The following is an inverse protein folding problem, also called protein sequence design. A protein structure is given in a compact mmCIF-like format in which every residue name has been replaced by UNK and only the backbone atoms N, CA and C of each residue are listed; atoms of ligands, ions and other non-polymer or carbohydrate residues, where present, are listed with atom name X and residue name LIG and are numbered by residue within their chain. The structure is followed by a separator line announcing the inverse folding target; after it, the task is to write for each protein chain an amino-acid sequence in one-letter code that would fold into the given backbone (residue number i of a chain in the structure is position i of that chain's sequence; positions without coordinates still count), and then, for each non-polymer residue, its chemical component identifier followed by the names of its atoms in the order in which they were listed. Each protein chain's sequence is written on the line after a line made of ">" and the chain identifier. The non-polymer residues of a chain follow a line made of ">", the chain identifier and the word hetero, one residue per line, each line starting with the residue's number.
data_IF_038476899946
#
_entry.id   IF_038476899946
#
_cell.length_a   1.000
_cell.length_b   1.000
_cell.length_c   1.000
_cell.angle_alpha   90.00
_cell.angle_beta   90.00
_cell.angle_gamma   90.00
#
_symmetry.space_group_name_H-M   'P 1'
#
loop_
_entity.id
_entity.type
_entity.pdbx_description
1 polymer ?
#
# COMPACT_ATOMS: atom_id res chain seq x y z
N UNK A 1 1.38 -3.97 -37.09
CA UNK A 1 2.78 -3.48 -38.38
C UNK A 1 3.98 -3.64 -36.93
N UNK A 2 5.26 -3.86 -37.30
CA UNK A 2 6.27 -3.22 -36.63
C UNK A 2 7.10 -2.69 -37.55
N UNK A 3 7.46 -0.93 -36.84
CA UNK A 3 8.50 -0.19 -37.51
C UNK A 3 9.52 -0.62 -38.02
N UNK A 4 10.29 -0.21 -39.11
CA UNK A 4 11.42 -1.57 -39.45
C UNK A 4 12.36 0.16 -39.04
N UNK A 5 12.46 1.04 -37.91
CA UNK A 5 13.16 2.19 -37.69
C UNK A 5 12.81 2.89 -36.62
N UNK A 6 13.35 3.93 -36.08
CA UNK A 6 13.25 4.78 -35.35
C UNK A 6 12.57 5.65 -35.18
N UNK A 7 13.37 6.24 -36.62
CA UNK A 7 12.44 7.46 -37.31
C UNK A 7 11.29 7.03 -37.80
N UNK A 8 10.72 5.82 -38.50
CA UNK A 8 9.54 5.75 -38.72
C UNK A 8 8.50 5.38 -37.76
N UNK A 9 8.84 4.96 -36.36
CA UNK A 9 8.00 4.82 -35.14
C UNK A 9 7.68 6.21 -34.78
N UNK A 10 9.01 7.28 -34.77
CA UNK A 10 8.51 8.48 -34.43
C UNK A 10 7.25 9.35 -35.74
N UNK A 11 7.82 9.17 -36.37
CA UNK A 11 6.49 9.54 -38.06
C UNK A 11 4.98 8.93 -37.37
N UNK A 12 4.88 7.98 -37.13
CA UNK A 12 4.05 7.12 -36.63
C UNK A 12 3.43 7.66 -35.82
N UNK A 13 4.15 7.70 -34.52
CA UNK A 13 3.23 8.24 -33.12
C UNK A 13 2.75 9.86 -33.60
N UNK A 14 3.49 10.82 -34.30
CA UNK A 14 3.10 12.06 -34.49
C UNK A 14 1.80 12.18 -35.51
N UNK A 15 1.59 10.95 -36.28
CA UNK A 15 0.41 10.77 -36.98
C UNK A 15 -1.08 10.41 -36.53
N UNK A 16 0.13 9.48 -35.15
CA UNK A 16 -1.59 9.41 -34.64
C UNK A 16 -1.78 10.31 -32.75
N UNK A 17 -0.55 11.24 -32.60
CA UNK A 17 -0.87 12.07 -31.55
C UNK A 17 -1.98 13.06 -31.72
N UNK A 18 -3.16 13.98 -32.96
CA UNK A 18 -3.55 14.26 -33.06
C UNK A 18 -4.95 13.71 -32.51
N UNK A 19 -5.10 12.38 -32.74
CA UNK A 19 -6.46 11.25 -32.48
C UNK A 19 -6.16 11.56 -31.05
N UNK A 20 -5.55 11.67 -30.24
CA UNK A 20 -5.78 12.35 -28.64
C UNK A 20 -6.93 12.93 -28.13
N UNK A 21 -7.25 13.58 -29.04
CA UNK A 21 -7.88 15.03 -28.75
C UNK A 21 -9.30 14.42 -28.76
N UNK A 22 -9.75 13.17 -29.99
CA UNK A 22 -10.88 12.67 -30.26
C UNK A 22 -12.33 12.70 -29.18
N UNK A 23 -13.23 12.61 -29.64
CA UNK A 23 -14.74 13.21 -28.52
C UNK A 23 -14.74 11.41 -27.78
N UNK A 24 -14.45 10.46 -28.49
CA UNK A 24 -14.70 9.15 -28.07
C UNK A 24 -13.48 8.24 -27.49
N UNK A 25 -13.75 8.52 -26.35
CA UNK A 25 -13.37 7.48 -25.18
C UNK A 25 -12.22 6.26 -26.18
N UNK A 26 -12.42 5.07 -26.89
CA UNK A 26 -12.21 4.12 -27.49
C UNK A 26 -11.07 4.82 -28.31
N UNK A 27 -11.35 5.59 -29.31
CA UNK A 27 -10.55 6.32 -30.19
C UNK A 27 -8.98 6.68 -29.36
N UNK A 28 -9.45 7.26 -28.33
CA UNK A 28 -8.35 7.65 -27.16
C UNK A 28 -7.26 6.93 -26.43
N UNK A 29 -7.97 5.98 -26.35
CA UNK A 29 -7.35 4.70 -25.30
C UNK A 29 -6.60 3.72 -26.30
N UNK A 30 -7.32 3.93 -27.80
CA UNK A 30 -6.14 3.11 -28.89
C UNK A 30 -4.80 3.59 -29.47
N UNK A 31 -5.41 5.24 -29.71
CA UNK A 31 -4.27 5.88 -29.68
C UNK A 31 -3.30 5.95 -28.35
N UNK A 32 -3.82 5.89 -27.38
CA UNK A 32 -2.52 5.65 -26.08
C UNK A 32 -1.96 4.15 -26.48
N UNK A 33 -3.18 3.49 -26.53
CA UNK A 33 -1.91 1.78 -26.57
C UNK A 33 -1.22 1.88 -27.78
N UNK A 34 -1.86 2.07 -28.86
CA UNK A 34 -0.41 2.51 -30.33
C UNK A 34 0.71 3.04 -29.78
N UNK A 35 0.56 4.49 -29.29
CA UNK A 35 1.42 4.82 -28.85
C UNK A 35 2.79 4.42 -27.85
N UNK A 36 1.75 3.95 -26.35
CA UNK A 36 2.74 3.23 -25.21
C UNK A 36 3.59 1.88 -26.25
N UNK A 37 3.27 1.31 -27.34
CA UNK A 37 3.72 0.44 -28.09
C UNK A 37 4.98 0.51 -29.04
N UNK A 38 4.59 1.81 -29.61
CA UNK A 38 5.85 2.35 -30.41
C UNK A 38 6.75 3.05 -29.23
N UNK A 39 6.73 3.82 -28.04
CA UNK A 39 7.25 4.35 -27.38
C UNK A 39 8.35 3.23 -26.72
N UNK A 40 8.21 1.83 -26.89
CA UNK A 40 8.93 0.66 -26.56
C UNK A 40 9.92 0.36 -27.35
N UNK A 41 9.81 0.57 -28.92
CA UNK A 41 10.92 0.50 -29.74
C UNK A 41 12.05 1.89 -29.88
N UNK A 42 11.41 2.66 -29.14
CA UNK A 42 12.38 4.00 -29.02
C UNK A 42 13.78 3.99 -27.97
N UNK A 43 14.77 4.95 -28.12
CA UNK A 43 15.55 5.10 -26.81
C UNK A 43 14.50 5.94 -25.96
N UNK A 44 14.62 5.30 -25.20
CA UNK A 44 13.54 5.45 -23.62
C UNK A 44 13.85 6.83 -22.80
N UNK A 45 15.06 7.36 -23.00
CA UNK A 45 15.69 9.26 -22.94
C UNK A 45 15.47 9.86 -23.71
N UNK A 46 15.14 9.55 -25.29
CA UNK A 46 14.84 10.66 -26.27
C UNK A 46 14.07 11.97 -25.76
N UNK A 47 14.36 13.15 -26.22
CA UNK A 47 13.61 14.05 -26.02
C UNK A 47 11.98 14.12 -26.57
N UNK A 48 12.00 13.08 -27.80
CA UNK A 48 10.96 12.75 -28.38
C UNK A 48 10.23 12.10 -27.28
N UNK A 49 10.49 10.71 -26.66
CA UNK A 49 9.99 10.54 -26.12
C UNK A 49 9.33 11.22 -24.43
N UNK A 50 9.75 11.86 -23.41
CA UNK A 50 9.64 12.66 -22.84
C UNK A 50 8.77 13.96 -22.98
N UNK A 51 8.65 14.52 -24.34
CA UNK A 51 7.61 15.34 -24.86
C UNK A 51 6.10 14.65 -25.09
N UNK A 52 6.25 13.20 -26.15
CA UNK A 52 5.19 12.61 -25.96
C UNK A 52 4.54 12.38 -24.97
N UNK A 53 5.24 11.74 -23.58
CA UNK A 53 4.55 11.39 -22.26
C UNK A 53 4.01 12.71 -21.45
N UNK A 54 4.38 14.02 -21.67
CA UNK A 54 3.95 14.75 -21.53
C UNK A 54 2.56 15.23 -22.38
N UNK A 55 2.24 15.24 -23.81
CA UNK A 55 1.17 14.97 -24.36
C UNK A 55 -0.06 14.00 -24.21
N UNK A 56 0.65 12.69 -23.12
CA UNK A 56 -0.24 11.31 -22.83
C UNK A 56 -1.46 12.32 -21.75
N UNK A 57 -0.55 12.67 -20.62
CA UNK A 57 -1.17 12.71 -19.35
C UNK A 57 -2.25 13.55 -19.55
N UNK A 58 -2.96 14.64 -20.51
CA UNK A 58 -3.56 15.46 -20.68
C UNK A 58 -5.11 14.60 -21.36
N UNK A 59 -5.06 13.77 -22.44
CA UNK A 59 -6.19 13.22 -22.28
C UNK A 59 -6.44 11.84 -21.38
N UNK A 60 -5.46 11.25 -21.11
CA UNK A 60 -6.11 10.78 -19.42
C UNK A 60 -6.77 11.07 -18.65
N UNK A 61 -6.41 12.23 -18.21
CA UNK A 61 -7.25 12.94 -17.20
C UNK A 61 -8.90 13.53 -17.49
N UNK A 62 -8.67 13.76 -18.90
CA UNK A 62 -9.85 14.37 -19.30
C UNK A 62 -10.96 13.18 -19.58
N UNK A 63 -10.75 11.82 -20.12
CA UNK A 63 -11.28 10.59 -19.58
C UNK A 63 -12.03 10.54 -17.81
N UNK A 64 -10.88 10.68 -17.23
CA UNK A 64 -11.71 10.41 -15.76
C UNK A 64 -12.66 11.70 -15.52
N UNK A 65 -13.34 12.32 -16.21
CA UNK A 65 -13.99 13.56 -16.17
C UNK A 65 -15.28 12.91 -17.02
N UNK A 66 -15.33 11.66 -17.77
CA UNK A 66 -17.01 11.05 -18.82
C UNK A 66 -17.70 10.60 -17.50
N UNK A 67 -18.61 9.82 -17.83
CA UNK A 67 -19.53 9.36 -16.98
C UNK A 67 -18.76 7.65 -16.48
N UNK A 68 -19.24 7.05 -15.38
CA UNK A 68 -18.69 6.17 -14.47
C UNK A 68 -18.14 4.95 -15.46
N UNK A 69 -18.73 4.65 -16.11
CA UNK A 69 -18.50 3.47 -16.73
C UNK A 69 -17.19 3.82 -17.73
N UNK A 70 -17.22 5.09 -18.70
CA UNK A 70 -16.09 5.18 -19.47
C UNK A 70 -15.04 5.53 -18.66
N UNK A 71 -14.87 6.26 -17.39
CA UNK A 71 -13.99 6.43 -15.68
C UNK A 71 -13.46 4.64 -16.11
N UNK A 72 -14.11 3.87 -15.08
CA UNK A 72 -13.89 2.76 -14.88
C UNK A 72 -12.94 2.30 -15.91
N UNK A 73 -13.40 1.85 -17.51
CA UNK A 73 -12.67 1.56 -18.91
C UNK A 73 -11.14 2.36 -18.42
N UNK A 74 -11.42 3.31 -18.05
CA UNK A 74 -10.43 4.64 -18.77
C UNK A 74 -8.70 4.04 -17.64
N UNK A 75 -9.78 3.93 -16.47
CA UNK A 75 -8.60 3.80 -15.39
C UNK A 75 -7.85 2.34 -14.84
N UNK A 76 -8.75 1.50 -15.23
CA UNK A 76 -8.37 -0.20 -15.95
C UNK A 76 -6.82 -0.25 -17.06
N UNK A 77 -7.14 0.81 -18.01
CA UNK A 77 -6.13 1.20 -18.63
C UNK A 77 -5.26 1.95 -18.35
N UNK A 78 -5.01 2.80 -17.58
CA UNK A 78 -4.39 3.95 -16.53
C UNK A 78 -3.70 2.71 -15.74
N UNK A 79 -4.35 1.60 -14.87
CA UNK A 79 -3.32 1.04 -14.15
C UNK A 79 -2.47 0.39 -14.86
N UNK A 80 -2.52 -0.39 -15.90
CA UNK A 80 -1.78 -1.07 -16.75
C UNK A 80 -0.56 0.18 -17.11
N UNK A 81 -0.85 0.97 -17.89
CA UNK A 81 -0.11 2.04 -18.62
C UNK A 81 0.68 2.42 -17.51
N UNK A 82 0.40 2.97 -15.67
CA UNK A 82 1.05 3.44 -15.11
C UNK A 82 1.85 1.73 -14.09
N UNK A 83 2.00 0.74 -14.23
CA UNK A 83 2.46 -0.27 -14.37
C UNK A 83 3.66 -0.27 -15.13
N UNK A 84 3.25 0.48 -16.34
CA UNK A 84 4.82 0.05 -17.07
C UNK A 84 4.90 1.59 -17.18
N UNK A 85 5.23 2.46 -17.33
CA UNK A 85 5.81 3.76 -16.97
C UNK A 85 4.65 5.08 -16.13
N UNK A 86 5.24 4.31 -14.55
CA UNK A 86 4.31 5.32 -13.29
C UNK A 86 4.97 6.81 -13.78
N UNK A 87 5.97 7.43 -14.46
CA UNK A 87 6.18 9.01 -14.91
C UNK A 87 5.51 9.71 -15.91
N UNK A 88 4.36 8.89 -16.19
CA UNK A 88 3.19 9.29 -17.29
C UNK A 88 2.34 10.31 -16.38
N UNK A 89 2.18 9.84 -15.36
CA UNK A 89 1.00 10.30 -14.19
C UNK A 89 1.38 10.67 -12.69
N UNK A 90 2.42 11.01 -12.95
CA UNK A 90 3.29 11.55 -11.16
C UNK A 90 2.84 12.68 -10.48
N UNK A 91 2.72 13.62 -11.63
CA UNK A 91 2.23 14.93 -10.99
C UNK A 91 0.55 15.37 -11.32
N UNK A 92 -0.10 14.17 -11.76
CA UNK A 92 -1.70 14.42 -11.99
C UNK A 92 -2.24 13.66 -10.50
N UNK A 93 -1.70 13.14 -9.78
CA UNK A 93 -2.10 12.63 -8.26
C UNK A 93 -3.66 13.13 -7.46
N UNK A 94 -3.67 14.13 -7.80
CA UNK A 94 -5.25 14.92 -7.08
C UNK A 94 -6.30 14.47 -8.07
N UNK A 95 -6.10 14.30 -9.23
CA UNK A 95 -7.34 13.52 -10.10
C UNK A 95 -7.80 12.50 -9.80
N UNK A 96 -7.04 11.14 -9.19
CA UNK A 96 -7.26 9.89 -8.66
C UNK A 96 -7.60 10.42 -7.39
N UNK A 97 -8.27 10.96 -6.76
CA UNK A 97 -9.06 11.26 -5.55
C UNK A 97 -9.98 11.11 -5.37
N UNK A 98 -10.78 9.80 -4.54
CA UNK A 98 -12.36 9.40 -4.61
C UNK A 98 -13.37 10.56 -4.41
N UNK A 99 -14.48 10.78 -5.01
CA UNK A 99 -15.42 11.54 -4.92
C UNK A 99 -16.42 10.88 -4.08
N UNK A 100 -17.22 11.47 -3.54
CA UNK A 100 -18.45 10.55 -2.24
C UNK A 100 -19.11 10.22 -3.48
N UNK A 101 -19.63 10.65 -4.64
CA UNK A 101 -20.43 10.27 -5.31
C UNK A 101 -20.21 9.46 -6.72
N UNK A 102 -18.86 8.91 -6.36
CA UNK A 102 -17.87 8.03 -7.12
C UNK A 102 -18.69 6.75 -7.03
N UNK A 103 -19.12 5.72 -8.01
CA UNK A 103 -19.25 4.15 -7.57
C UNK A 103 -18.15 3.44 -7.41
N UNK A 104 -18.71 2.39 -6.34
CA UNK A 104 -17.52 1.78 -5.57
C UNK A 104 -16.88 1.21 -6.57
N UNK A 105 -16.93 0.64 -7.80
CA UNK A 105 -15.81 0.29 -8.94
C UNK A 105 -15.35 1.17 -9.41
N UNK A 106 -15.63 2.30 -9.64
CA UNK A 106 -14.50 3.37 -9.55
C UNK A 106 -13.79 3.77 -7.89
N UNK A 107 -14.15 4.16 -7.20
CA UNK A 107 -13.39 4.28 -6.10
C UNK A 107 -12.47 3.35 -5.82
N UNK A 108 -12.49 2.05 -6.22
CA UNK A 108 -11.42 0.68 -5.97
C UNK A 108 -10.30 1.01 -6.84
N UNK A 109 -10.55 1.57 -8.20
CA UNK A 109 -9.33 1.49 -9.22
C UNK A 109 -8.57 2.75 -8.98
N UNK A 110 -9.57 4.04 -8.67
CA UNK A 110 -8.42 5.25 -8.15
C UNK A 110 -7.71 5.13 -7.02
N UNK A 111 -8.12 4.16 -6.13
CA UNK A 111 -7.15 3.73 -4.64
C UNK A 111 -6.22 3.19 -5.28
N UNK A 112 -6.36 2.27 -6.21
CA UNK A 112 -4.95 1.31 -6.53
C UNK A 112 -4.52 2.02 -7.71
N UNK A 113 -4.58 3.17 -8.10
CA UNK A 113 -3.44 4.15 -8.81
C UNK A 113 -2.63 4.89 -7.94
N UNK A 114 -3.95 5.40 -7.30
CA UNK A 114 -3.49 6.53 -6.17
C UNK A 114 -1.96 5.56 -5.18
N UNK A 115 -2.19 4.60 -4.63
CA UNK A 115 -1.29 3.38 -4.11
C UNK A 115 0.18 3.32 -5.09
N UNK A 116 -0.30 3.14 -6.42
CA UNK A 116 0.86 2.74 -7.36
C UNK A 116 1.83 4.12 -7.49
N UNK A 117 1.08 5.34 -7.57
CA UNK A 117 1.35 6.77 -7.96
C UNK A 117 2.18 7.65 -6.68
N UNK A 118 2.29 6.80 -5.33
CA UNK A 118 2.74 7.39 -3.92
C UNK A 118 4.24 7.01 -4.61
N UNK A 119 4.17 8.41 -3.88
CA UNK A 119 5.78 8.65 -3.90
C UNK A 119 6.35 9.71 -2.62
N UNK A 120 7.85 10.12 -2.46
CA UNK A 120 8.23 11.09 -1.15
C UNK A 120 7.30 12.76 -1.96
N UNK A 121 7.26 13.03 -2.77
CA UNK A 121 6.76 14.16 -3.00
C UNK A 121 5.57 14.13 -2.90
N UNK A 122 4.40 13.38 -3.16
CA UNK A 122 3.05 13.23 -2.98
C UNK A 122 2.86 12.70 -1.71
N UNK A 123 3.20 11.62 -0.72
CA UNK A 123 3.01 10.96 0.30
C UNK A 123 1.91 11.82 1.26
N UNK A 124 2.25 12.62 2.13
CA UNK A 124 1.66 12.84 2.72
C UNK A 124 -0.17 14.14 2.38
N UNK A 125 0.33 13.56 0.87
CA UNK A 125 -0.98 14.13 0.29
C UNK A 125 -1.79 12.87 0.73
N UNK A 126 -1.37 11.72 -0.25
CA UNK A 126 -2.09 10.57 -0.21
C UNK A 126 -2.38 10.24 0.85
N UNK A 127 -1.71 10.16 1.92
CA UNK A 127 -2.11 9.83 3.49
C UNK A 127 -3.37 10.27 4.16
N UNK A 128 -3.43 11.93 3.74
CA UNK A 128 -4.29 12.63 4.59
C UNK A 128 -6.01 11.99 3.74
N UNK A 129 -5.68 11.90 2.59
CA UNK A 129 -6.87 11.68 1.54
C UNK A 129 -7.48 10.23 2.12
N UNK A 130 -6.37 9.15 2.21
CA UNK A 130 -6.57 7.74 3.33
C UNK A 130 -7.07 7.84 4.36
N UNK A 131 -6.27 8.81 5.26
CA UNK A 131 -7.24 9.09 6.72
C UNK A 131 -8.79 9.62 6.26
N UNK A 132 -9.30 10.60 5.76
CA UNK A 132 -10.55 10.89 5.25
C UNK A 132 -11.39 9.80 5.06
N UNK A 133 -10.50 8.81 3.87
CA UNK A 133 -11.70 7.37 3.66
C UNK A 133 -11.92 6.27 4.68
N UNK A 134 -11.11 6.32 6.01
CA UNK A 134 -11.15 5.74 6.74
C UNK A 134 -12.30 6.53 7.77
N UNK A 135 -12.95 6.97 7.39
CA UNK A 135 -13.96 8.16 8.10
C UNK A 135 -14.98 8.01 7.75
N UNK A 136 -14.90 7.56 6.51
CA UNK A 136 -16.59 7.23 5.66
C UNK A 136 -16.96 6.02 6.08
N UNK A 137 -18.69 6.50 6.21
CA UNK A 137 -19.54 5.28 6.35
C UNK A 137 -20.39 4.44 5.61
N UNK A 138 -19.31 4.17 4.41
CA UNK A 138 -19.52 2.95 3.18
C UNK A 138 -18.66 1.69 4.01
N UNK A 139 -18.81 0.60 4.22
CA UNK A 139 -18.45 -0.25 5.37
C UNK A 139 -17.54 -1.10 4.03
N UNK A 140 -18.12 -1.17 2.88
CA UNK A 140 -17.80 -1.67 1.59
C UNK A 140 -16.31 -0.89 1.13
N UNK A 141 -16.63 0.52 1.04
CA UNK A 141 -15.47 0.91 0.73
C UNK A 141 -14.60 1.37 2.01
N UNK A 142 -14.37 1.20 3.11
CA UNK A 142 -14.03 1.20 4.21
C UNK A 142 -12.67 -0.40 3.99
N UNK A 143 -13.77 -1.32 4.15
CA UNK A 143 -12.97 -2.86 3.99
C UNK A 143 -12.47 -2.80 2.59
N UNK A 144 -12.06 -1.99 2.02
CA UNK A 144 -11.37 -2.02 0.67
C UNK A 144 -10.31 -0.85 0.96
N UNK A 145 -10.40 0.41 1.71
CA UNK A 145 -9.11 0.58 2.04
C UNK A 145 -8.37 -0.01 3.74
N UNK A 146 -8.47 -1.26 3.47
CA UNK A 146 -8.16 -1.94 3.80
C UNK A 146 -6.15 -2.18 3.17
N UNK A 147 -6.72 -2.32 1.85
CA UNK A 147 -5.51 -2.32 1.35
C UNK A 147 -4.65 -1.01 1.56
N UNK A 148 -5.12 -0.08 2.19
CA UNK A 148 -4.24 1.04 1.78
C UNK A 148 -3.55 0.80 3.46
N UNK A 149 -3.91 0.59 4.68
CA UNK A 149 -3.25 0.48 5.51
C UNK A 149 -2.27 -1.15 5.05
N UNK A 150 -1.97 -1.65 4.88
CA UNK A 150 -1.10 -2.55 3.86
C UNK A 150 0.13 -1.48 2.99
N UNK A 151 -0.76 -0.66 2.18
CA UNK A 151 0.58 0.32 1.42
C UNK A 151 1.00 1.37 2.77
N UNK A 152 0.42 1.59 3.51
CA UNK A 152 0.80 2.41 4.35
C UNK A 152 1.91 1.75 5.80
N UNK A 153 1.97 0.51 5.75
CA UNK A 153 3.08 -0.44 6.54
C UNK A 153 4.07 -0.55 4.98
N UNK A 154 3.85 -0.63 3.85
CA UNK A 154 4.74 -0.60 2.97
C UNK A 154 5.40 0.73 2.56
N UNK A 155 5.27 1.82 2.99
CA UNK A 155 5.74 3.06 2.68
C UNK A 155 6.58 3.47 4.47
N UNK A 156 6.43 3.08 5.65
CA UNK A 156 6.99 3.09 6.65
C UNK A 156 7.68 2.34 6.58
N UNK A 157 7.99 1.06 6.05
CA UNK A 157 9.06 0.55 5.66
C UNK A 157 10.16 1.09 4.53
N UNK A 158 9.90 2.14 4.13
CA UNK A 158 10.69 2.46 2.77
C UNK A 158 10.70 3.71 3.20
N UNK A 159 9.98 4.47 4.09
CA UNK A 159 10.62 6.11 4.78
C UNK A 159 10.52 5.80 6.19
N UNK A 160 11.23 5.22 7.02
CA UNK A 160 11.12 4.78 8.39
C UNK A 160 10.63 6.28 9.19
N UNK A 161 10.38 6.86 9.78
CA UNK A 161 10.15 8.06 10.88
C UNK A 161 9.69 9.13 10.33
N UNK A 162 8.78 9.15 9.28
CA UNK A 162 8.79 10.34 8.16
C UNK A 162 7.09 11.03 8.68
N UNK A 163 5.97 10.29 8.76
CA UNK A 163 5.00 10.26 8.69
C UNK A 163 4.17 9.82 9.41
N UNK A 164 4.45 9.88 10.73
CA UNK A 164 3.87 9.25 12.41
C UNK A 164 2.54 9.42 12.82
N UNK A 165 2.17 11.08 11.94
CA UNK A 165 1.01 11.74 12.47
C UNK A 165 -0.23 11.08 12.01
N UNK A 166 0.32 10.16 10.95
CA UNK A 166 -1.39 9.47 10.63
C UNK A 166 -1.29 8.05 11.63
N UNK A 167 -0.30 7.90 12.45
CA UNK A 167 -0.42 6.50 13.44
C UNK A 167 -1.72 6.73 13.87
N UNK A 168 -1.89 7.71 14.68
CA UNK A 168 -2.79 7.68 15.85
C UNK A 168 -4.51 7.53 15.08
N UNK A 169 -4.78 8.26 14.01
CA UNK A 169 -5.94 7.76 12.92
C UNK A 169 -5.94 6.41 12.54
N UNK A 170 -4.96 5.79 11.94
CA UNK A 170 -4.90 4.69 11.74
C UNK A 170 -5.40 3.48 12.81
N UNK A 171 -4.60 3.80 14.59
CA UNK A 171 -5.43 3.06 15.64
C UNK A 171 -6.59 3.52 15.90
N UNK A 172 -7.01 4.37 15.74
CA UNK A 172 -8.89 4.73 15.69
C UNK A 172 -9.93 3.91 15.29
N UNK A 173 -9.42 3.72 14.04
CA UNK A 173 -10.27 2.83 13.09
C UNK A 173 -10.22 1.41 12.98
N UNK A 174 -9.35 0.82 14.05
CA UNK A 174 -8.75 -0.74 14.45
C UNK A 174 -9.72 -1.26 14.25
N UNK A 175 -10.82 -1.42 15.49
CA UNK A 175 -12.35 -2.25 15.04
C UNK A 175 -12.90 -2.39 13.91
N UNK A 176 -12.72 -1.73 12.96
CA UNK A 176 -13.39 -1.51 11.63
C UNK A 176 -12.57 -2.90 10.75
N UNK A 177 -11.20 -3.85 11.05
CA UNK A 177 -10.42 -4.45 10.23
C UNK A 177 -10.94 -5.88 10.18
N UNK A 178 -11.62 -6.44 9.30
CA UNK A 178 -12.30 -7.78 8.65
C UNK A 178 -11.42 -8.70 8.56
N UNK A 179 -9.94 -7.90 7.39
CA UNK A 179 -9.36 -8.69 6.78
C UNK A 179 -8.30 -9.23 6.87
N UNK A 180 -7.24 -10.69 7.26
CA UNK A 180 -6.06 -10.65 8.09
C UNK A 180 -4.56 -10.06 7.52
N UNK A 181 -4.50 -8.98 6.40
CA UNK A 181 -3.47 -8.77 5.81
C UNK A 181 -3.20 -7.59 6.33
N UNK A 182 -4.62 -6.77 6.34
CA UNK A 182 -4.77 -5.26 7.13
C UNK A 182 -4.59 -5.07 8.72
N UNK A 183 -5.27 -6.64 9.35
CA UNK A 183 -5.20 -6.71 10.76
C UNK A 183 -3.61 -6.95 11.18
N UNK A 184 -3.19 -7.68 10.53
CA UNK A 184 -1.40 -8.04 10.70
C UNK A 184 -0.65 -6.84 10.13
N UNK A 185 -1.01 -6.01 8.90
CA UNK A 185 -0.39 -4.72 8.84
C UNK A 185 -0.45 -3.46 9.81
N UNK A 186 -1.60 -3.71 10.26
CA UNK A 186 -1.52 -2.84 11.81
C UNK A 186 -0.97 -3.58 12.66
N UNK A 187 -1.09 -4.26 13.14
CA UNK A 187 -0.40 -5.16 14.35
C UNK A 187 1.58 -4.88 13.87
N UNK A 188 1.73 -5.10 12.62
CA UNK A 188 2.98 -4.13 12.40
C UNK A 188 3.98 -3.00 12.54
N UNK A 189 2.40 -2.24 12.17
CA UNK A 189 2.80 -0.93 12.88
C UNK A 189 2.60 -0.67 14.31
N UNK A 190 1.68 -1.08 15.08
CA UNK A 190 1.62 -0.86 16.52
C UNK A 190 3.07 -0.85 17.13
N UNK A 191 3.81 -2.69 16.97
CA UNK A 191 4.98 -2.60 17.22
C UNK A 191 6.16 -2.32 16.68
N UNK A 192 6.38 -1.71 15.87
CA UNK A 192 7.18 -1.20 15.07
C UNK A 192 7.23 0.47 15.45
N UNK A 193 5.88 0.95 15.77
CA UNK A 193 6.32 2.50 16.37
C UNK A 193 5.83 2.77 18.19
N UNK A 194 5.92 0.99 18.98
CA UNK A 194 5.52 1.19 19.82
C UNK A 194 5.54 2.23 20.61
N UNK A 195 7.17 2.94 20.69
CA UNK A 195 7.58 3.88 21.72
C UNK A 195 6.79 4.93 21.25
N UNK A 196 6.00 5.26 20.35
CA UNK A 196 5.40 6.65 20.18
C UNK A 196 3.79 6.49 20.55
N UNK A 197 3.63 5.00 20.73
CA UNK A 197 2.02 4.57 20.81
C UNK A 197 1.87 4.86 22.29
N UNK A 198 0.99 5.40 22.87
CA UNK A 198 1.37 5.43 24.62
C UNK A 198 0.02 3.93 24.40
N UNK A 199 -0.68 3.72 24.18
CA UNK A 199 -2.21 2.50 24.71
C UNK A 199 -1.28 1.71 22.99
N UNK A 200 -0.13 1.28 23.05
CA UNK A 200 0.68 0.28 22.21
C UNK A 200 0.17 -1.07 22.94
N UNK A 201 0.50 -1.24 24.37
CA UNK A 201 0.22 -2.51 24.96
C UNK A 201 -1.65 -2.87 25.33
N UNK A 202 -2.42 -2.16 25.25
CA UNK A 202 -3.58 -2.20 25.54
C UNK A 202 -4.38 -2.12 23.57
N UNK A 203 -4.12 -1.95 22.97
CA UNK A 203 -4.26 -2.27 21.34
C UNK A 203 -3.76 -3.24 21.13
N UNK A 204 -2.26 -4.40 21.26
CA UNK A 204 -1.92 -5.08 21.05
C UNK A 204 -2.68 -6.12 21.97
N UNK A 205 -3.21 -6.16 23.39
CA UNK A 205 -4.04 -6.66 24.06
C UNK A 205 -5.45 -7.01 23.57
N UNK A 206 -6.30 -6.25 23.13
CA UNK A 206 -7.49 -6.67 22.57
C UNK A 206 -7.06 -7.50 21.04
N UNK A 207 -5.72 -7.77 20.32
CA UNK A 207 -5.84 -8.90 19.70
C UNK A 207 -5.31 -10.15 19.85
N UNK A 208 -5.34 -10.45 21.40
CA UNK A 208 -4.47 -11.09 21.97
C UNK A 208 -5.93 -11.91 22.72
N UNK A 209 -6.54 -11.57 23.20
CA UNK A 209 -7.87 -12.21 23.82
C UNK A 209 -8.83 -12.92 22.82
N UNK A 210 -8.60 -12.57 21.43
CA UNK A 210 -9.24 -13.47 20.25
C UNK A 210 -8.10 -14.39 19.34
N UNK A 211 -6.30 -14.80 20.07
CA UNK A 211 -5.80 -15.20 19.38
C UNK A 211 -5.82 -16.42 18.32
N UNK A 212 -6.27 -17.65 19.03
CA UNK A 212 -6.90 -18.70 18.49
C UNK A 212 -7.89 -18.97 17.69
N UNK A 213 -8.14 -17.81 17.12
CA UNK A 213 -9.74 -17.37 16.27
C UNK A 213 -9.05 -16.49 15.45
N UNK A 214 -8.07 -16.01 15.17
CA UNK A 214 -6.78 -15.41 14.48
C UNK A 214 -6.54 -16.28 12.99
N UNK A 215 -6.23 -15.43 12.12
CA UNK A 215 -5.38 -16.51 11.24
C UNK A 215 -4.10 -16.20 11.71
N UNK A 216 -3.02 -17.18 11.14
CA UNK A 216 -1.76 -17.13 11.16
C UNK A 216 -0.75 -16.34 11.04
N UNK A 217 -1.09 -15.89 10.18
CA UNK A 217 -0.25 -14.61 9.69
C UNK A 217 -0.41 -13.59 10.97
N UNK A 218 -1.43 -12.58 11.62
CA UNK A 218 -2.09 -12.11 12.43
C UNK A 218 -1.45 -12.70 13.61
N UNK A 219 -1.40 -14.03 13.91
CA UNK A 219 -0.94 -14.52 15.07
C UNK A 219 0.56 -14.37 15.21
N UNK A 220 1.80 -14.60 14.06
CA UNK A 220 2.96 -14.44 13.88
C UNK A 220 3.34 -13.14 13.90
N UNK A 221 2.61 -12.52 13.24
CA UNK A 221 2.72 -10.76 13.51
C UNK A 221 2.23 -10.60 14.71
N UNK A 222 1.52 -10.40 15.77
CA UNK A 222 1.19 -10.05 17.21
C UNK A 222 1.96 -10.73 18.36
N UNK A 223 3.07 -12.11 18.06
CA UNK A 223 3.98 -12.57 18.73
C UNK A 223 5.18 -11.32 18.55
N UNK A 224 5.15 -11.30 17.13
CA UNK A 224 6.17 -10.60 16.83
C UNK A 224 6.08 -9.12 17.29
N UNK A 225 5.17 -8.52 17.48
CA UNK A 225 4.87 -6.99 17.97
C UNK A 225 4.98 -6.82 19.17
N UNK A 226 4.40 -7.96 20.09
CA UNK A 226 4.42 -7.29 21.82
C UNK A 226 5.99 -8.01 22.18
N UNK A 227 6.61 -8.97 21.40
CA UNK A 227 8.13 -9.30 22.00
C UNK A 227 8.91 -7.45 21.58
N UNK A 228 8.51 -6.89 20.53
CA UNK A 228 9.30 -5.99 20.05
C UNK A 228 8.59 -4.48 21.09
N UNK A 229 7.39 -4.43 21.52
CA UNK A 229 6.95 -3.86 22.68
C UNK A 229 7.51 -4.26 23.68
N UNK A 230 8.26 -5.59 23.98
CA UNK A 230 8.47 -5.94 25.34
C UNK A 230 9.63 -5.43 25.26
N UNK A 231 10.63 -5.18 24.13
CA UNK A 231 11.94 -5.02 24.14
C UNK A 231 12.21 -3.56 24.32
N UNK A 232 11.28 -2.85 24.21
CA UNK A 232 11.10 -1.10 24.45
C UNK A 232 10.42 -0.64 25.67
N UNK A 233 9.65 -1.44 26.15
CA UNK A 233 8.82 -0.95 27.13
C UNK A 233 8.93 -2.65 28.65
N UNK A 234 9.84 -3.19 29.18
CA UNK A 234 10.11 -4.16 29.56
C UNK A 234 9.16 -4.51 30.71
N UNK A 235 8.70 -3.46 31.76
CA UNK A 235 8.13 -2.98 32.96
C UNK A 235 7.06 -3.23 32.79
N UNK A 236 6.17 -2.52 31.76
CA UNK A 236 4.63 -2.73 31.60
C UNK A 236 4.01 -3.46 31.01
N UNK A 237 5.06 -4.45 29.91
CA UNK A 237 4.40 -6.01 29.50
C UNK A 237 4.85 -6.85 29.72
N UNK A 238 5.50 -7.03 30.41
CA UNK A 238 5.84 -8.63 31.36
C UNK A 238 4.89 -9.58 30.78
N UNK A 239 3.35 -8.96 31.44
CA UNK A 239 2.69 -9.79 31.89
C UNK A 239 2.20 -10.40 29.88
N UNK A 240 2.04 -9.57 29.48
CA UNK A 240 1.71 -9.51 27.69
C UNK A 240 2.46 -10.25 27.15
N UNK A 241 3.66 -10.11 27.31
CA UNK A 241 5.12 -10.77 26.97
C UNK A 241 5.04 -12.38 27.03
N UNK A 242 4.32 -12.68 28.27
CA UNK A 242 4.42 -14.28 28.96
C UNK A 242 3.17 -14.59 28.34
N UNK A 243 1.77 -14.40 28.63
CA UNK A 243 0.83 -14.60 27.62
C UNK A 243 1.25 -15.44 25.92
N UNK A 244 1.69 -14.30 25.50
CA UNK A 244 1.81 -14.76 24.34
C UNK A 244 2.88 -16.04 24.05
N UNK A 245 3.66 -16.16 24.37
CA UNK A 245 4.74 -16.79 24.02
C UNK A 245 4.31 -18.30 24.86
N UNK A 246 3.06 -17.75 25.82
CA UNK A 246 2.63 -19.53 26.67
C UNK A 246 1.70 -19.75 25.48
N UNK A 247 0.65 -19.04 25.15
CA UNK A 247 0.16 -19.09 23.62
C UNK A 247 0.71 -19.90 22.59
N UNK A 248 1.58 -18.88 21.66
CA UNK A 248 2.24 -19.36 20.77
C UNK A 248 2.90 -21.17 20.87
N UNK A 249 3.51 -21.18 22.04
CA UNK A 249 4.36 -22.90 22.37
C UNK A 249 3.28 -23.97 23.15
N UNK A 250 2.71 -23.39 23.87
CA UNK A 250 1.72 -24.46 24.47
C UNK A 250 0.41 -24.65 24.01
N UNK A 251 -0.25 -23.77 23.43
CA UNK A 251 -1.76 -23.94 23.31
C UNK A 251 -1.67 -23.50 21.47
N UNK A 252 -1.21 -23.22 20.29
CA UNK A 252 -0.96 -23.63 19.03
C UNK A 252 -0.58 -24.76 18.74
N UNK A 253 -1.32 -25.17 17.65
CA UNK A 253 -0.96 -26.22 16.48
C UNK A 253 -0.64 -25.45 15.28
N UNK A 254 0.29 -24.62 15.22
CA UNK A 254 0.84 -24.13 14.48
C UNK A 254 2.93 -24.51 14.22
N UNK A 255 3.45 -25.15 13.73
CA UNK A 255 4.87 -25.68 13.71
C UNK A 255 5.51 -24.86 13.88
N UNK A 256 5.55 -23.63 12.83
CA UNK A 256 6.44 -22.12 12.69
C UNK A 256 5.72 -21.17 13.31
N UNK A 257 4.59 -21.26 14.24
CA UNK A 257 4.42 -20.09 15.73
C UNK A 257 4.90 -20.75 16.73
N UNK A 258 4.87 -22.01 16.57
CA UNK A 258 5.71 -22.84 18.11
C UNK A 258 7.22 -22.43 17.60
N UNK A 259 7.95 -23.21 16.64
CA UNK A 259 9.04 -23.00 16.84
C UNK A 259 9.56 -21.41 16.90
N UNK A 260 8.82 -20.60 16.32
CA UNK A 260 9.38 -18.94 16.60
C UNK A 260 9.09 -18.19 17.71
N UNK A 261 8.05 -18.91 18.98
CA UNK A 261 7.67 -18.50 20.03
C UNK A 261 8.78 -19.29 20.79
N UNK A 262 9.25 -20.03 20.90
CA UNK A 262 10.61 -20.66 21.66
C UNK A 262 11.68 -20.53 21.38
N UNK A 263 12.25 -19.47 19.72
CA UNK A 263 13.22 -19.16 19.40
C UNK A 263 13.17 -17.56 20.49
N UNK A 264 11.95 -16.88 20.40
CA UNK A 264 11.77 -15.57 21.02
C UNK A 264 12.03 -15.73 22.96
N UNK A 265 11.20 -17.00 23.09
CA UNK A 265 11.51 -17.17 24.64
C UNK A 265 13.08 -17.38 24.63
N UNK A 266 13.29 -18.25 23.72
CA UNK A 266 15.18 -18.52 24.60
C UNK A 266 15.67 -17.17 24.33
N UNK A 267 15.36 -16.04 23.31
CA UNK A 267 16.58 -15.41 23.32
C UNK A 267 16.04 -14.21 24.39
N UNK A 268 14.89 -14.16 24.64
CA UNK A 268 14.49 -13.01 25.92
C UNK A 268 15.13 -14.00 27.36
N UNK A 269 14.95 -15.29 27.29
CA UNK A 269 15.92 -15.75 28.45
C UNK A 269 17.44 -15.51 28.79
N UNK A 270 18.18 -15.81 27.57
CA UNK A 270 19.49 -15.92 27.54
C UNK A 270 19.84 -14.64 27.61
N UNK A 271 19.77 -13.34 26.41
CA UNK A 271 20.16 -12.14 26.89
C UNK A 271 19.28 -11.05 25.41
N UNK A 272 18.38 -10.37 26.68
CA UNK A 272 17.54 -9.36 26.53
C UNK A 272 18.79 -7.90 25.72
N UNK A 273 19.55 -7.72 25.91
CA UNK A 273 20.46 -7.05 25.29
C UNK A 273 20.98 -7.27 23.73
N UNK A 274 20.82 -8.20 23.63
CA UNK A 274 21.58 -8.96 21.99
C UNK A 274 20.23 -9.20 20.81
N UNK A 275 19.29 -9.23 21.85
CA UNK A 275 17.90 -9.09 21.14
C UNK A 275 17.16 -7.75 20.97
N UNK A 276 17.99 -7.00 21.15
CA UNK A 276 17.59 -5.36 20.98
C UNK A 276 18.97 -4.99 19.66
N UNK A 277 20.35 -5.15 19.82
CA UNK A 277 21.36 -5.17 18.82
C UNK A 277 20.93 -6.22 17.61
N UNK A 278 20.02 -7.24 17.98
CA UNK A 278 20.35 -8.63 16.91
C UNK A 278 19.35 -7.70 15.92
N UNK A 279 18.76 -7.13 15.60
CA UNK A 279 17.82 -6.45 14.45
C UNK A 279 16.37 -6.99 13.82
N UNK A 280 15.82 -7.36 15.31
CA UNK A 280 14.72 -8.29 15.52
C UNK A 280 13.44 -6.04 15.13
N UNK A 281 13.94 -5.66 14.59
CA UNK A 281 13.71 -4.23 13.98
C UNK A 281 14.38 -4.10 12.33
N UNK A 282 14.62 -4.96 11.89
CA UNK A 282 15.50 -4.74 10.81
C UNK A 282 14.93 -5.58 9.52
N UNK A 283 15.04 -6.91 10.17
CA UNK A 283 14.93 -8.06 9.22
C UNK A 283 13.46 -8.60 9.16
N UNK A 284 12.19 -8.38 8.31
CA UNK A 284 11.00 -8.67 8.31
C UNK A 284 11.37 -9.92 7.17
N UNK A 285 11.00 -11.02 7.17
CA UNK A 285 11.31 -12.32 6.49
C UNK A 285 10.72 -11.72 5.52
N UNK A 286 11.08 -12.10 3.75
CA UNK A 286 10.44 -11.62 2.89
C UNK A 286 9.73 -13.02 2.51
N UNK A 287 8.88 -12.98 2.47
CA UNK A 287 7.60 -14.34 1.98
C UNK A 287 6.44 -13.62 1.35
#
# INVERSE_FOLDING_TARGET
>A
YSPKDEREAQSICERITPRLAHANAAVVLSAVKCLMKFMELMVGDSEFVKNLTKKLAPPLVTLLSSEPEVQYVALRNINLIVQKRPELLKHEMKVFFVKYNDPIYVKLEKLDIMIRLASEANIVQVLSELKEYATEVDVDFVRKAVRAIVVIKDIFRKYPNKYESIISTLCENLDTLDEPEARASMIWIIGEYAERIDNADELLESFLEGFHDENTQVQLQLLTAIVKLFLKRPTDTQELVQQVLSLATQDSDNPDLRDRGFIYWRLLSTDPGAAKEGGIGRKAPHS
#
